data_IF_999331045720
#
_entry.id   IF_999331045720
#
_cell.length_a   1.000
_cell.length_b   1.000
_cell.length_c   1.000
_cell.angle_alpha   90.00
_cell.angle_beta   90.00
_cell.angle_gamma   90.00
#
_symmetry.space_group_name_H-M   'P 1'
#
loop_
_entity.id
_entity.type
_entity.pdbx_description
1 polymer ?
#
# COMPACT_ATOMS: atom_id res chain seq x y z
N UNK A 1 -20.57 -28.05 9.27
CA UNK A 1 -20.41 -27.17 8.11
C UNK A 1 -19.04 -27.14 8.25
N UNK A 2 -18.38 -27.75 7.08
CA UNK A 2 -17.15 -27.67 6.68
C UNK A 2 -16.66 -26.31 7.19
N UNK A 3 -15.84 -25.55 7.12
CA UNK A 3 -15.56 -23.74 6.91
C UNK A 3 -14.74 -23.90 5.77
N UNK A 4 -14.86 -23.01 4.70
CA UNK A 4 -14.06 -22.98 3.25
C UNK A 4 -12.62 -22.92 3.64
N UNK A 5 -12.00 -23.74 3.27
CA UNK A 5 -10.98 -23.69 3.13
C UNK A 5 -10.11 -22.69 2.09
N UNK A 6 -9.38 -21.66 3.04
CA UNK A 6 -8.37 -20.59 2.53
C UNK A 6 -7.25 -21.75 1.71
N UNK A 7 -7.00 -21.21 0.35
CA UNK A 7 -5.86 -21.54 -0.17
C UNK A 7 -4.84 -20.50 -0.66
N UNK A 8 -3.46 -20.81 0.00
CA UNK A 8 -2.72 -19.53 0.01
C UNK A 8 -1.90 -19.87 -1.20
N UNK A 9 -1.55 -19.09 -2.47
CA UNK A 9 -0.76 -19.15 -3.59
C UNK A 9 0.17 -18.09 -3.67
N UNK A 10 1.04 -17.76 -4.43
CA UNK A 10 1.94 -16.71 -4.70
C UNK A 10 2.48 -16.38 -3.51
N UNK A 11 2.97 -17.30 -3.12
CA UNK A 11 3.57 -16.75 -1.57
C UNK A 11 2.99 -17.29 -0.30
N UNK A 12 3.94 -16.84 0.50
CA UNK A 12 3.19 -17.19 2.36
C UNK A 12 2.23 -16.29 3.04
N UNK A 13 1.72 -16.66 3.81
CA UNK A 13 1.10 -15.94 5.26
C UNK A 13 2.12 -16.67 6.29
N UNK A 14 2.90 -15.44 6.94
CA UNK A 14 3.33 -16.11 8.35
C UNK A 14 2.52 -15.72 9.60
N UNK A 15 1.87 -14.51 9.62
CA UNK A 15 1.27 -13.94 10.18
C UNK A 15 -0.43 -13.12 10.44
N UNK A 16 -0.96 -12.88 11.13
CA UNK A 16 -2.31 -11.78 10.45
C UNK A 16 -1.48 -10.52 11.68
N UNK A 17 -1.67 -9.30 11.37
CA UNK A 17 -1.29 -8.34 11.61
C UNK A 17 -2.45 -7.38 12.55
N UNK A 18 -3.80 -7.16 11.58
CA UNK A 18 -4.51 -6.02 11.58
C UNK A 18 -6.10 -7.02 11.47
N UNK A 19 -6.40 -6.09 11.69
CA UNK A 19 -8.47 -6.16 11.12
C UNK A 19 -8.54 -6.57 9.79
N UNK A 20 -9.20 -7.75 8.84
CA UNK A 20 -9.76 -7.52 7.91
C UNK A 20 -10.53 -6.42 7.26
N UNK A 21 -10.79 -6.10 5.77
CA UNK A 21 -10.98 -5.48 5.54
C UNK A 21 -11.94 -5.99 4.56
N UNK A 22 -13.58 -6.20 4.44
CA UNK A 22 -14.31 -6.62 3.10
C UNK A 22 -14.51 -5.27 2.31
N UNK A 23 -14.05 -5.88 1.04
CA UNK A 23 -14.62 -4.69 -0.22
C UNK A 23 -15.18 -4.97 -1.45
N UNK A 24 -16.45 -5.44 -1.79
CA UNK A 24 -17.03 -5.68 -2.53
C UNK A 24 -17.23 -7.53 -2.38
N UNK A 25 -16.14 -7.93 -3.50
CA UNK A 25 -16.44 -9.23 -3.58
C UNK A 25 -14.58 -10.15 -3.25
N UNK A 26 -13.86 -9.35 -2.21
CA UNK A 26 -12.87 -9.72 -1.84
C UNK A 26 -12.64 -8.92 -0.60
N UNK A 27 -11.27 -9.70 0.27
CA UNK A 27 -10.73 -9.29 1.68
C UNK A 27 -10.11 -9.21 1.74
N UNK A 28 -9.60 -7.70 2.07
CA UNK A 28 -8.04 -7.50 2.52
C UNK A 28 -7.78 -7.94 4.01
N UNK A 29 -6.29 -8.24 4.21
CA UNK A 29 -6.26 -8.90 5.42
C UNK A 29 -4.57 -7.57 5.74
N UNK A 30 -4.36 -7.11 6.72
CA UNK A 30 -2.97 -6.79 7.04
C UNK A 30 -1.90 -7.90 7.63
N UNK A 31 -1.12 -8.29 6.82
CA UNK A 31 -0.53 -9.50 7.42
C UNK A 31 0.79 -9.54 6.70
N UNK A 32 1.62 -10.20 7.74
CA UNK A 32 3.42 -10.91 7.46
C UNK A 32 3.07 -11.97 6.03
N UNK A 33 3.65 -11.56 5.02
CA UNK A 33 3.72 -12.36 4.05
C UNK A 33 5.29 -12.07 3.65
N UNK A 34 5.57 -13.41 3.14
CA UNK A 34 6.89 -13.81 2.17
C UNK A 34 6.42 -14.04 0.11
N UNK A 35 6.70 -13.16 -0.22
CA UNK A 35 6.44 -13.14 -1.64
C UNK A 35 7.60 -14.31 -2.22
N UNK A 36 7.06 -14.91 -3.80
CA UNK A 36 8.11 -15.81 -4.28
C UNK A 36 8.61 -15.49 -4.97
N UNK A 37 9.92 -15.14 -4.82
CA UNK A 37 10.92 -14.72 -5.52
C UNK A 37 12.38 -13.89 -4.68
N UNK A 38 13.04 -12.91 -5.82
CA UNK A 38 14.30 -12.34 -5.72
C UNK A 38 14.53 -11.36 -5.82
N UNK A 39 13.49 -10.51 -7.03
CA UNK A 39 13.48 -9.18 -7.80
C UNK A 39 11.93 -9.15 -7.64
N UNK A 40 11.67 -7.94 -7.08
CA UNK A 40 10.67 -7.58 -7.25
C UNK A 40 10.39 -6.17 -7.56
N UNK A 41 9.42 -6.06 -8.81
CA UNK A 41 9.07 -4.83 -9.90
C UNK A 41 8.10 -4.59 -8.87
N UNK A 42 7.97 -2.63 -9.11
CA UNK A 42 7.03 -2.20 -8.54
C UNK A 42 5.80 -2.27 -9.52
N UNK A 43 4.79 -2.58 -9.43
CA UNK A 43 3.66 -2.37 -10.33
C UNK A 43 2.73 -1.96 -10.09
N UNK A 44 1.60 -1.79 -11.00
CA UNK A 44 0.25 -1.19 -10.33
C UNK A 44 0.36 0.02 -9.61
N UNK A 45 1.06 1.16 -10.07
CA UNK A 45 1.41 2.34 -9.33
C UNK A 45 -0.19 3.28 -9.28
N UNK A 46 -0.47 3.66 -8.37
CA UNK A 46 -1.65 4.61 -8.00
C UNK A 46 -2.10 5.17 -9.22
N UNK A 47 -0.90 6.39 -9.99
CA UNK A 47 -1.30 7.02 -11.26
C UNK A 47 -1.65 6.52 -11.97
N UNK A 48 -1.84 5.19 -12.08
CA UNK A 48 -2.33 4.39 -13.21
C UNK A 48 -3.57 4.17 -13.19
N UNK A 49 -4.06 4.53 -12.20
CA UNK A 49 -5.41 4.13 -11.81
C UNK A 49 -5.88 5.68 -11.03
N UNK A 50 -5.75 6.40 -12.21
CA UNK A 50 -6.30 7.65 -11.72
C UNK A 50 -7.78 8.22 -12.37
N UNK A 51 -8.24 7.51 -13.20
CA UNK A 51 -10.08 7.10 -13.16
C UNK A 51 -10.79 6.77 -12.15
N UNK A 52 -9.90 6.04 -11.19
CA UNK A 52 -10.51 5.77 -9.76
C UNK A 52 -10.40 7.27 -8.43
N UNK A 53 -9.87 7.97 -8.68
CA UNK A 53 -9.53 9.26 -7.89
C UNK A 53 -11.14 10.07 -8.09
N UNK A 54 -11.89 10.05 -6.54
CA UNK A 54 -13.29 10.98 -6.79
C UNK A 54 -12.69 12.25 -7.64
N UNK A 55 -13.95 12.93 -8.13
CA UNK A 55 -13.65 14.62 -8.19
C UNK A 55 -13.75 15.17 -7.42
N UNK A 56 -12.50 16.03 -7.68
CA UNK A 56 -12.33 17.21 -6.75
C UNK A 56 -11.30 16.95 -5.52
N UNK A 57 -10.56 15.53 -5.24
CA UNK A 57 -9.88 15.16 -4.61
C UNK A 57 -7.87 15.27 -4.77
N UNK A 58 -8.00 16.30 -6.17
CA UNK A 58 -6.83 16.43 -6.29
C UNK A 58 -6.11 17.61 -5.70
N UNK A 59 -6.81 17.90 -4.65
CA UNK A 59 -5.94 18.95 -4.08
C UNK A 59 -5.30 17.65 -2.25
N UNK A 60 -5.94 16.34 -2.07
CA UNK A 60 -5.25 15.50 -1.35
C UNK A 60 -4.13 14.36 -2.17
N UNK A 61 -4.76 13.98 -3.22
CA UNK A 61 -4.30 12.65 -3.81
C UNK A 61 -3.54 13.48 -5.43
N UNK A 62 -2.24 13.60 -4.58
CA UNK A 62 -0.97 14.11 -5.73
C UNK A 62 -0.41 12.62 -6.32
N UNK A 63 -0.82 12.59 -7.37
CA UNK A 63 -0.63 11.49 -7.89
C UNK A 63 1.10 11.47 -8.70
N UNK A 64 2.15 10.80 -7.88
CA UNK A 64 3.32 10.69 -7.99
C UNK A 64 4.14 11.18 -7.14
N UNK A 65 3.23 11.65 -5.98
CA UNK A 65 3.37 12.14 -4.80
C UNK A 65 2.70 11.47 -3.50
N UNK A 66 1.95 10.65 -3.79
CA UNK A 66 0.88 10.38 -3.25
C UNK A 66 1.21 9.06 -2.13
N UNK A 67 2.37 9.07 -1.86
CA UNK A 67 2.65 7.84 -0.58
C UNK A 67 2.34 8.77 0.74
N UNK A 68 2.26 9.79 1.13
CA UNK A 68 1.58 10.11 2.34
C UNK A 68 0.03 9.85 2.80
N UNK A 69 -0.42 10.19 1.52
CA UNK A 69 -1.50 9.76 1.54
C UNK A 69 -1.95 8.20 1.82
N UNK A 70 -1.75 7.88 0.97
CA UNK A 70 -1.83 6.23 1.17
C UNK A 70 -1.66 5.21 2.51
N UNK A 71 -0.31 6.04 3.09
CA UNK A 71 0.06 5.78 4.03
C UNK A 71 -0.98 5.81 5.06
N UNK A 72 -1.56 7.63 5.60
CA UNK A 72 -2.73 7.92 6.45
C UNK A 72 -3.68 7.16 6.02
N UNK A 73 -4.24 7.04 4.77
CA UNK A 73 -5.23 5.62 4.81
C UNK A 73 -5.03 4.23 5.22
N UNK A 74 -4.01 3.71 4.95
CA UNK A 74 -3.94 2.39 5.22
C UNK A 74 -3.80 2.26 7.04
N UNK A 75 -3.29 3.53 7.65
CA UNK A 75 -3.33 3.68 8.83
C UNK A 75 -5.13 4.10 9.37
N UNK A 76 -5.91 4.58 9.16
CA UNK A 76 -7.01 4.68 9.11
C UNK A 76 -8.10 3.34 8.76
N UNK A 77 -7.69 2.66 7.89
CA UNK A 77 -8.36 1.39 7.68
C UNK A 77 -7.79 0.06 8.35
N UNK A 78 -6.22 -0.04 8.56
CA UNK A 78 -5.76 -0.92 8.87
C UNK A 78 -5.28 -0.42 10.38
N UNK A 79 -5.52 0.09 10.73
CA UNK A 79 -4.64 0.77 12.50
C UNK A 79 -3.07 0.24 11.60
N UNK A 80 -2.25 0.93 10.40
CA UNK A 80 -1.58 0.52 10.15
C UNK A 80 -0.35 1.81 10.86
N UNK A 81 0.82 1.12 11.39
CA UNK A 81 2.04 2.19 11.58
C UNK A 81 2.98 2.90 11.05
N UNK A 82 3.50 4.27 10.81
CA UNK A 82 4.71 4.51 9.86
C UNK A 82 5.77 3.38 11.09
N UNK A 83 5.88 2.61 9.59
CA UNK A 83 7.58 2.48 10.26
C UNK A 83 8.85 3.52 10.69
N UNK A 84 9.70 2.91 12.17
CA UNK A 84 10.29 3.87 11.91
C UNK A 84 11.82 3.45 10.58
N UNK A 85 12.51 4.76 10.34
CA UNK A 85 13.18 4.72 9.17
C UNK A 85 14.43 3.61 9.15
N UNK A 86 14.50 2.95 10.01
CA UNK A 86 15.49 2.19 10.31
C UNK A 86 15.49 0.82 9.62
N UNK A 87 13.55 0.33 9.28
CA UNK A 87 12.79 -0.61 9.43
C UNK A 87 12.21 -0.91 8.10
N UNK A 88 12.67 0.41 7.17
CA UNK A 88 12.00 1.03 5.95
C UNK A 88 13.16 0.61 4.65
N UNK A 89 12.26 0.30 3.38
CA UNK A 89 13.11 0.10 2.21
C UNK A 89 13.46 1.39 2.09
N UNK A 90 15.02 1.01 1.42
CA UNK A 90 15.68 2.55 1.06
C UNK A 90 15.00 3.70 0.18
N UNK A 91 14.68 5.13 0.27
CA UNK A 91 13.74 6.41 -0.26
C UNK A 91 12.26 5.39 -0.56
N UNK A 92 11.76 5.01 0.51
CA UNK A 92 10.38 4.59 0.94
C UNK A 92 9.75 5.43 1.84
N UNK A 93 8.27 5.85 1.99
CA UNK A 93 7.88 6.94 3.00
C UNK A 93 7.08 5.68 3.58
N UNK A 94 6.91 4.35 3.09
CA UNK A 94 5.85 2.80 4.00
C UNK A 94 5.92 1.69 3.24
N UNK A 95 6.10 0.85 3.67
CA UNK A 95 5.84 -0.90 3.36
C UNK A 95 4.96 -1.43 4.06
N UNK A 96 3.85 -1.82 3.72
CA UNK A 96 2.86 -2.50 4.38
C UNK A 96 2.29 -3.91 3.43
N UNK A 97 2.39 -4.60 3.96
CA UNK A 97 2.01 -6.23 3.48
C UNK A 97 0.72 -7.16 3.42
N UNK A 98 0.25 -7.40 2.70
CA UNK A 98 -1.44 -7.86 2.81
C UNK A 98 -1.82 -9.29 1.99
N UNK A 99 -2.74 -9.90 2.65
CA UNK A 99 -3.42 -10.97 2.08
C UNK A 99 -4.15 -10.25 1.11
N UNK A 100 -4.80 -10.66 0.31
CA UNK A 100 -6.15 -10.39 -0.51
C UNK A 100 -6.90 -11.66 -0.80
N UNK A 101 -8.30 -12.12 -0.10
CA UNK A 101 -9.13 -13.38 -0.60
C UNK A 101 -10.00 -12.99 -1.49
N UNK A 102 -10.09 -13.89 -2.84
CA UNK A 102 -10.29 -13.92 -3.67
C UNK A 102 -12.22 -14.77 -3.71
N UNK A 103 -12.91 -13.94 -2.92
CA UNK A 103 -13.96 -15.09 -2.62
C UNK A 103 -15.02 -15.39 -4.33
N UNK A 104 -14.58 -14.96 -5.47
CA UNK A 104 -15.37 -15.45 -6.41
C UNK A 104 -14.22 -16.70 -7.02
N UNK A 105 -13.25 -17.00 -6.27
CA UNK A 105 -11.98 -18.02 -6.97
C UNK A 105 -11.65 -19.00 -5.85
N UNK A 106 -12.83 -19.46 -5.33
CA UNK A 106 -12.70 -20.74 -4.18
C UNK A 106 -12.09 -20.45 -3.00
N UNK A 107 -12.19 -18.82 -2.95
CA UNK A 107 -11.22 -18.30 -1.36
C UNK A 107 -9.85 -18.61 -1.75
N UNK A 108 -9.61 -18.32 -2.74
CA UNK A 108 -7.85 -18.36 -2.95
C UNK A 108 -7.39 -16.34 -2.47
N UNK A 109 -6.32 -16.73 -1.64
CA UNK A 109 -5.32 -15.95 -0.91
C UNK A 109 -4.43 -15.55 -1.61
N UNK A 110 -4.01 -14.39 -1.69
CA UNK A 110 -3.04 -13.95 -2.53
C UNK A 110 -2.18 -12.86 -2.16
N UNK A 111 -0.65 -13.27 -1.04
CA UNK A 111 0.11 -12.45 -0.70
C UNK A 111 0.68 -10.87 -1.53
N UNK A 112 0.55 -9.75 -1.48
CA UNK A 112 0.88 -8.70 -1.95
C UNK A 112 2.02 -8.01 -0.65
N UNK A 113 2.37 -7.05 -1.47
CA UNK A 113 3.12 -5.59 -0.92
C UNK A 113 2.41 -4.39 -1.33
N UNK A 114 2.08 -3.15 -0.40
CA UNK A 114 1.41 -1.98 -0.87
C UNK A 114 2.68 -0.95 -0.54
N UNK A 115 3.54 -0.77 -1.31
CA UNK A 115 4.96 0.28 -0.73
C UNK A 115 5.02 1.39 -1.74
N UNK A 116 6.16 2.09 -1.52
CA UNK A 116 6.85 3.42 -2.41
C UNK A 116 7.93 3.32 -2.67
N UNK A 117 8.33 3.86 -4.06
CA UNK A 117 9.44 4.35 -4.06
C UNK A 117 9.76 6.00 -4.68
N UNK A 118 10.37 6.89 -3.91
CA UNK A 118 10.29 8.35 -3.73
C UNK A 118 9.13 8.80 -4.25
N UNK A 119 8.33 8.66 -2.79
CA UNK A 119 6.75 8.93 -3.00
C UNK A 119 5.49 8.67 -3.77
N UNK A 120 6.25 7.62 -4.36
CA UNK A 120 5.27 7.18 -6.21
C UNK A 120 4.09 5.49 -5.16
N UNK A 121 3.27 5.47 -4.97
CA UNK A 121 3.18 4.18 -4.14
C UNK A 121 2.23 2.97 -5.59
N UNK A 122 3.10 1.63 -4.83
CA UNK A 122 2.61 0.98 -6.15
C UNK A 122 2.34 -0.57 -5.20
N UNK A 123 2.12 -1.32 -6.29
CA UNK A 123 1.90 -2.75 -5.49
C UNK A 123 3.23 -3.92 -5.71
N UNK A 124 3.28 -4.73 -5.20
CA UNK A 124 4.70 -5.86 -5.48
C UNK A 124 3.41 -7.37 -4.97
N UNK A 125 3.56 -8.00 -6.49
CA UNK A 125 3.77 -9.37 -6.31
C UNK A 125 4.84 -10.34 -6.36
N UNK A 126 4.76 -11.48 -5.99
CA UNK A 126 5.72 -12.41 -6.17
C UNK A 126 6.31 -12.25 -7.89
N UNK A 127 7.77 -12.91 -8.11
CA UNK A 127 7.89 -12.77 -9.12
C UNK A 127 8.39 -13.97 -9.90
N UNK A 128 8.31 -15.37 -8.91
CA UNK A 128 9.02 -16.66 -8.84
C UNK A 128 6.83 -17.00 -8.93
N UNK A 129 6.31 -17.58 -9.83
CA UNK A 129 4.87 -18.01 -9.86
C UNK A 129 3.97 -16.42 -9.60
N UNK A 130 4.22 -15.49 -10.71
CA UNK A 130 3.34 -14.69 -10.24
C UNK A 130 2.15 -14.78 -10.63
N UNK A 131 1.03 -14.54 -9.81
CA UNK A 131 -0.63 -14.20 -10.14
C UNK A 131 -0.71 -13.98 -11.68
N UNK A 132 -1.48 -14.01 -12.38
CA UNK A 132 -2.09 -13.85 -13.65
C UNK A 132 -2.01 -12.50 -14.14
N UNK A 133 -1.92 -11.64 -14.77
CA UNK A 133 -1.77 -10.37 -14.70
C UNK A 133 -3.05 -9.50 -15.26
N UNK A 134 -4.37 -10.48 -15.36
CA UNK A 134 -5.63 -9.95 -15.01
C UNK A 134 -6.17 -10.04 -13.62
N UNK A 135 -5.42 -11.27 -12.87
CA UNK A 135 -5.54 -10.69 -11.29
C UNK A 135 -5.10 -9.65 -10.74
N UNK A 136 -3.92 -9.83 -10.76
CA UNK A 136 -2.96 -8.38 -10.46
C UNK A 136 -3.81 -7.57 -10.76
N UNK A 137 -4.41 -6.94 -12.19
CA UNK A 137 -4.88 -6.19 -12.18
C UNK A 137 -6.17 -5.97 -11.49
N UNK A 138 -7.04 -6.94 -11.10
CA UNK A 138 -8.51 -7.13 -9.87
C UNK A 138 -7.96 -6.29 -8.48
N UNK A 139 -7.05 -7.03 -8.09
CA UNK A 139 -6.53 -6.93 -6.99
C UNK A 139 -5.86 -5.49 -6.94
N UNK A 140 -5.28 -4.67 -7.51
CA UNK A 140 -4.86 -3.33 -7.57
C UNK A 140 -6.12 -2.30 -7.43
N UNK A 141 -6.97 -2.62 -8.78
CA UNK A 141 -8.33 -1.75 -8.99
C UNK A 141 -9.28 -1.94 -7.54
N UNK A 142 -9.07 -3.37 -7.09
CA UNK A 142 -10.30 -3.08 -5.91
C UNK A 142 -9.26 -2.55 -4.45
N UNK A 143 -7.99 -2.58 -4.27
CA UNK A 143 -7.15 -2.34 -3.35
C UNK A 143 -7.17 -0.80 -3.46
N UNK A 144 -7.03 -0.25 -4.72
CA UNK A 144 -7.09 1.17 -4.73
C UNK A 144 -8.43 1.80 -4.49
N UNK A 145 -9.25 1.74 -4.72
CA UNK A 145 -11.24 1.57 -5.10
C UNK A 145 -11.32 1.75 -3.30
N UNK A 146 -10.66 0.80 -2.60
CA UNK A 146 -11.07 0.73 -1.46
C UNK A 146 -10.80 2.23 -0.28
N UNK A 147 -9.28 2.64 -0.80
CA UNK A 147 -8.69 3.42 -0.24
C UNK A 147 -9.11 4.69 -0.97
N UNK A 148 -9.75 4.94 -1.61
CA UNK A 148 -10.22 6.06 -2.19
C UNK A 148 -12.31 5.88 -1.91
N UNK A 149 -12.38 4.92 -1.25
CA UNK A 149 -14.08 4.58 -0.60
C UNK A 149 -14.31 5.62 0.26
N UNK A 150 -13.58 6.44 1.29
CA UNK A 150 -13.63 7.54 1.94
C UNK A 150 -12.48 8.09 1.63
N UNK A 151 -11.72 8.77 0.76
CA UNK A 151 -10.56 9.50 0.39
C UNK A 151 -10.12 10.35 1.11
N UNK A 152 -11.22 11.14 2.05
CA UNK A 152 -10.72 12.06 3.06
C UNK A 152 -10.30 11.27 4.32
N UNK A 153 -10.91 10.67 5.07
CA UNK A 153 -10.77 9.69 6.21
C UNK A 153 -9.16 9.47 6.22
N UNK A 154 -7.96 10.64 6.21
CA UNK A 154 -6.63 10.26 6.53
C UNK A 154 -6.68 10.66 8.24
N UNK A 155 -6.15 9.42 8.60
CA UNK A 155 -5.19 9.76 9.69
C UNK A 155 -3.90 10.51 9.89
N UNK A 156 -3.86 11.52 10.55
CA UNK A 156 -2.47 12.22 10.48
C UNK A 156 -1.57 11.73 11.15
N UNK A 157 0.10 12.01 10.92
CA UNK A 157 0.78 11.47 11.98
C UNK A 157 2.14 12.01 10.74
N UNK A 158 3.36 12.34 11.59
CA UNK A 158 4.48 12.67 10.53
C UNK A 158 5.70 11.78 10.59
N UNK A 159 6.49 12.09 9.75
CA UNK A 159 7.75 11.24 10.03
C UNK A 159 8.63 11.87 8.81
N UNK A 160 9.59 10.97 8.77
CA UNK A 160 10.85 11.69 7.98
C UNK A 160 11.72 10.42 6.53
N UNK A 161 12.03 10.35 5.83
CA UNK A 161 13.10 9.51 5.15
C UNK A 161 14.65 10.25 4.95
N UNK A 162 15.31 9.80 4.96
CA UNK A 162 16.88 10.34 4.24
C UNK A 162 16.78 9.95 2.77
N UNK A 163 16.60 11.14 1.84
CA UNK A 163 16.86 10.97 0.10
C UNK A 163 18.55 11.31 0.06
N UNK A 164 18.97 10.17 -0.14
CA UNK A 164 20.47 9.48 -0.15
C UNK A 164 20.20 10.30 -1.93
N UNK A 165 19.86 10.56 -2.83
CA UNK A 165 20.24 11.64 -4.53
C UNK A 165 20.06 12.62 -4.19
N UNK A 166 19.70 13.38 -2.93
CA UNK A 166 19.63 15.07 -2.43
C UNK A 166 20.20 15.17 -1.28
N UNK A 167 20.94 14.39 -0.53
CA UNK A 167 21.24 14.62 0.29
C UNK A 167 20.78 15.20 1.49
N UNK A 168 19.21 15.19 2.13
CA UNK A 168 18.48 15.75 2.53
C UNK A 168 17.60 15.11 3.50
N UNK A 169 17.24 15.33 4.22
CA UNK A 169 15.94 14.65 5.29
C UNK A 169 14.23 15.18 4.51
N UNK A 170 13.88 14.52 4.23
CA UNK A 170 12.48 14.76 4.18
C UNK A 170 11.24 14.55 5.12
N UNK A 171 11.05 15.52 4.92
CA UNK A 171 9.58 15.54 5.92
C UNK A 171 8.54 15.09 5.07
N UNK A 172 7.45 14.22 5.86
CA UNK A 172 6.16 14.18 5.20
C UNK A 172 5.15 13.70 6.38
N UNK A 173 3.74 13.87 6.08
CA UNK A 173 2.96 13.19 6.41
C UNK A 173 1.48 13.96 6.22
N UNK A 174 0.47 13.39 7.11
CA UNK A 174 -0.91 14.19 6.60
C UNK A 174 -0.69 14.66 8.57
N UNK A 175 -1.61 16.40 7.67
CA UNK A 175 -1.40 17.41 9.18
C UNK A 175 -3.03 17.98 8.46
N UNK A 176 -3.73 17.83 9.49
CA UNK A 176 -5.50 18.34 9.39
C UNK A 176 -6.01 17.35 8.13
N UNK A 177 -6.01 16.77 7.60
CA UNK A 177 -6.40 15.94 7.22
C UNK A 177 -5.41 16.26 5.39
N UNK A 178 -4.73 16.97 5.42
CA UNK A 178 -3.85 17.24 4.22
C UNK A 178 -2.80 16.63 4.08
N UNK A 179 -2.21 15.83 3.15
CA UNK A 179 -0.70 15.16 3.21
C UNK A 179 0.18 16.33 2.62
N UNK A 180 1.13 16.13 3.19
CA UNK A 180 2.27 16.81 2.64
C UNK A 180 4.00 16.30 2.71
N UNK A 181 4.56 16.58 1.82
CA UNK A 181 6.09 16.41 2.11
C UNK A 181 7.11 17.53 1.57
N UNK A 182 8.03 17.96 2.34
CA UNK A 182 8.92 18.92 3.35
C UNK A 182 10.16 18.76 2.76
N UNK A 183 10.91 19.40 1.82
CA UNK A 183 12.79 19.21 2.08
C UNK A 183 12.80 19.69 3.35
N UNK A 184 13.71 19.08 4.42
CA UNK A 184 14.53 20.06 5.23
C UNK A 184 15.99 20.11 3.76
N UNK A 185 16.34 21.91 4.01
CA UNK A 185 17.74 21.75 3.71
C UNK A 185 18.14 21.81 4.73
N UNK A 186 19.69 21.46 4.58
CA UNK A 186 20.34 21.55 5.97
C UNK A 186 21.02 22.87 5.86
N UNK A 187 20.49 23.54 7.12
CA UNK A 187 20.83 24.91 7.56
C UNK A 187 22.91 24.64 8.01
N UNK A 188 23.05 25.71 6.25
CA UNK A 188 24.30 26.12 6.33
C UNK A 188 24.43 27.78 6.51
#
# INVERSE_FOLDING_TARGET
MAYPTLTIRHGELNDITGAPQRFEDVTFIPARVTLNGSSFPFSHSLHEYADLIPPGMDSIVHPGNDAPWVLGRLMALFNATPASSEFRPEKSCFHESFVVVLHAHDNLAIPFFCTDYYCKSSLIFSTHDPPEPAMQELIARRFWSMLFSDATNVADYESSMFHSGACVWVRFGVEDGEPFIRGEEDGT
#
